data_IF_815287434811
#
_entry.id   IF_815287434811
#
_cell.length_a   1.000
_cell.length_b   1.000
_cell.length_c   1.000
_cell.angle_alpha   90.00
_cell.angle_beta   90.00
_cell.angle_gamma   90.00
#
_symmetry.space_group_name_H-M   'P 1'
#
loop_
_entity.id
_entity.type
_entity.pdbx_description
1 polymer ?
#
# COMPACT_ATOMS: atom_id res chain seq x y z
N UNK A 1 7.41 11.36 2.93
CA UNK A 1 8.26 11.25 1.51
C UNK A 1 7.82 10.79 0.65
N UNK A 2 7.43 10.67 -0.50
CA UNK A 2 6.53 9.87 -1.45
C UNK A 2 8.24 8.75 -1.79
N UNK A 3 7.72 7.83 -1.46
CA UNK A 3 8.31 6.72 -1.58
C UNK A 3 8.75 6.44 -3.43
N UNK A 4 10.35 7.42 -4.17
CA UNK A 4 10.23 7.07 -5.20
C UNK A 4 10.33 5.53 -5.88
N UNK A 5 9.27 5.05 -6.30
CA UNK A 5 8.92 3.98 -7.11
C UNK A 5 7.96 3.02 -6.11
N UNK A 6 6.92 4.15 -6.53
CA UNK A 6 5.19 3.45 -6.11
C UNK A 6 4.57 4.50 -7.14
N UNK A 7 3.20 3.42 -7.66
CA UNK A 7 1.98 4.40 -8.30
C UNK A 7 1.25 4.45 -6.98
N UNK A 8 0.86 5.68 -6.89
CA UNK A 8 -0.51 6.14 -6.35
C UNK A 8 -1.62 5.91 -7.38
N UNK A 9 -2.74 5.29 -6.98
CA UNK A 9 -4.28 6.01 -7.25
C UNK A 9 -5.34 6.07 -6.59
N UNK A 10 -5.69 7.01 -6.82
CA UNK A 10 -6.74 7.74 -5.65
C UNK A 10 -8.44 6.77 -6.06
N UNK A 11 -8.72 6.54 -4.84
CA UNK A 11 -9.99 5.48 -4.70
C UNK A 11 -11.03 6.13 -4.21
N UNK A 12 -12.05 6.47 -5.04
CA UNK A 12 -13.18 7.04 -4.73
C UNK A 12 -13.87 7.00 -3.85
N UNK A 13 -14.73 7.73 -2.89
CA UNK A 13 -15.41 7.27 -1.53
C UNK A 13 -16.71 6.63 -1.83
N UNK A 14 -17.20 6.58 -3.37
CA UNK A 14 -18.75 5.94 -3.62
C UNK A 14 -18.32 4.94 -4.69
N UNK A 15 -16.82 4.41 -4.20
CA UNK A 15 -16.44 3.43 -5.13
C UNK A 15 -17.57 1.76 -4.27
N UNK A 16 -18.16 0.74 -5.37
CA UNK A 16 -18.35 -0.09 -4.48
C UNK A 16 -17.54 -1.12 -3.69
N UNK A 17 -16.15 -0.76 -3.74
CA UNK A 17 -15.13 -1.57 -2.57
C UNK A 17 -15.60 -0.95 -1.34
N UNK A 18 -16.21 0.19 -1.17
CA UNK A 18 -16.36 0.97 0.45
C UNK A 18 -17.74 1.08 0.91
N UNK A 19 -17.61 0.32 1.44
CA UNK A 19 -19.09 0.05 2.17
C UNK A 19 -19.27 0.98 3.85
N UNK A 20 -20.29 1.72 4.38
CA UNK A 20 -20.36 2.84 5.08
C UNK A 20 -21.52 2.14 5.79
N UNK A 21 -21.12 1.71 7.36
CA UNK A 21 -22.51 1.92 8.21
C UNK A 21 -22.68 2.53 8.63
N UNK A 22 -24.15 2.91 9.91
CA UNK A 22 -24.22 4.06 10.41
C UNK A 22 -24.73 5.21 9.98
N UNK A 23 -24.83 6.06 10.35
CA UNK A 23 -25.76 7.54 9.82
C UNK A 23 -24.55 7.94 9.34
N UNK A 24 -24.18 7.91 7.69
CA UNK A 24 -23.42 8.84 6.86
C UNK A 24 -24.19 9.84 6.19
N UNK A 25 -23.41 10.76 5.97
CA UNK A 25 -24.11 12.05 4.98
C UNK A 25 -22.93 12.19 4.06
N UNK A 26 -23.66 12.71 2.83
CA UNK A 26 -22.81 13.08 1.64
C UNK A 26 -23.23 14.84 1.57
N UNK A 27 -21.64 15.03 1.70
CA UNK A 27 -21.34 16.70 2.26
C UNK A 27 -20.40 17.14 0.67
N UNK A 28 -21.38 18.45 0.11
CA UNK A 28 -20.16 18.94 -1.08
C UNK A 28 -18.75 19.48 -0.14
N UNK A 29 -17.41 19.67 -1.18
CA UNK A 29 -16.80 20.39 -0.64
C UNK A 29 -16.85 21.41 -1.25
N UNK A 30 -16.68 22.88 0.02
CA UNK A 30 -17.15 24.05 -0.72
C UNK A 30 -16.05 24.66 -1.14
N UNK A 31 -15.79 25.11 -2.67
CA UNK A 31 -14.67 25.22 -3.43
C UNK A 31 -14.09 24.04 -4.59
N UNK A 32 -14.82 23.26 -4.15
CA UNK A 32 -14.38 21.90 -5.08
C UNK A 32 -15.90 21.44 -5.76
N UNK A 33 -15.78 20.39 -7.08
CA UNK A 33 -16.71 19.81 -8.01
C UNK A 33 -16.09 18.37 -7.26
N UNK A 34 -16.23 18.51 -6.02
CA UNK A 34 -16.20 17.08 -4.92
C UNK A 34 -16.87 16.57 -3.58
N UNK A 35 -16.87 15.57 -3.52
CA UNK A 35 -18.05 15.41 -2.09
C UNK A 35 -17.34 14.85 -1.21
N UNK A 36 -17.74 14.60 0.01
CA UNK A 36 -17.02 14.21 1.00
C UNK A 36 -18.40 13.17 1.71
N UNK A 37 -18.00 12.48 2.53
CA UNK A 37 -18.64 11.82 3.49
C UNK A 37 -18.64 11.87 4.54
N UNK A 38 -19.55 12.43 5.73
CA UNK A 38 -19.10 13.08 7.10
C UNK A 38 -20.04 11.97 7.90
N UNK A 39 -19.58 11.96 9.38
CA UNK A 39 -21.09 11.78 10.33
C UNK A 39 -20.41 12.03 11.69
N UNK A 40 -21.56 12.62 12.20
CA UNK A 40 -21.49 13.14 14.06
C UNK A 40 -21.68 11.94 14.80
N UNK A 41 -22.09 10.49 14.85
CA UNK A 41 -22.77 9.68 14.48
C UNK A 41 -21.46 8.89 15.91
N UNK A 42 -21.36 8.30 17.11
CA UNK A 42 -20.68 7.35 17.42
C UNK A 42 -20.93 6.11 17.14
N UNK A 43 -19.90 5.11 16.54
CA UNK A 43 -19.99 3.75 16.52
C UNK A 43 -20.38 3.47 14.60
N UNK A 44 -20.33 4.54 14.01
CA UNK A 44 -20.73 4.80 12.68
C UNK A 44 -19.25 4.19 12.01
N UNK A 45 -19.35 3.17 11.17
CA UNK A 45 -18.02 2.54 10.23
C UNK A 45 -18.23 2.49 8.88
N UNK A 46 -16.67 2.67 8.39
CA UNK A 46 -16.69 2.32 6.96
C UNK A 46 -15.61 1.25 6.63
N UNK A 47 -16.03 -0.07 5.57
CA UNK A 47 -15.26 -0.89 5.68
C UNK A 47 -14.58 -0.68 3.92
N UNK A 48 -13.70 -1.44 3.93
CA UNK A 48 -12.75 -0.53 2.24
C UNK A 48 -12.23 -1.71 2.12
N UNK A 49 -12.34 -2.63 0.90
CA UNK A 49 -11.50 -3.36 0.37
C UNK A 49 -10.52 -2.64 -0.64
N UNK A 50 -9.21 -2.90 -0.73
CA UNK A 50 -8.03 -2.38 -1.55
C UNK A 50 -6.98 -3.17 -2.35
N UNK A 51 -6.42 -2.99 -3.36
CA UNK A 51 -5.37 -3.63 -3.72
C UNK A 51 -4.58 -2.85 -3.42
N UNK A 52 -2.90 -3.01 -3.29
CA UNK A 52 -1.41 -2.54 -3.12
C UNK A 52 -0.70 -3.06 -2.05
N UNK A 53 -0.32 -2.04 -1.67
CA UNK A 53 1.03 -1.95 -0.39
C UNK A 53 1.39 -1.00 0.67
N UNK A 54 0.18 -0.03 0.53
CA UNK A 54 0.27 0.99 1.11
C UNK A 54 -1.52 1.70 1.08
N UNK A 55 -2.34 2.02 2.37
CA UNK A 55 -3.59 2.97 1.88
C UNK A 55 -3.36 4.27 2.66
N UNK A 56 -4.12 4.99 2.27
CA UNK A 56 -4.02 6.36 3.50
C UNK A 56 -5.22 6.96 3.19
N UNK A 57 -5.79 7.53 4.34
CA UNK A 57 -7.47 7.98 4.33
C UNK A 57 -6.77 9.46 4.71
N UNK A 58 -7.88 10.57 3.72
CA UNK A 58 -7.44 11.69 3.32
C UNK A 58 -8.73 11.72 3.17
N UNK A 59 -9.16 13.16 3.98
CA UNK A 59 -10.25 13.90 4.91
C UNK A 59 -10.13 15.20 5.59
N UNK A 60 -11.09 15.51 6.29
CA UNK A 60 -11.41 17.23 6.92
C UNK A 60 -10.77 16.97 8.39
N UNK A 61 -9.72 17.88 8.61
CA UNK A 61 -10.30 18.05 10.18
C UNK A 61 -10.89 19.41 10.56
N UNK A 62 -12.32 18.92 11.44
CA UNK A 62 -13.00 19.72 11.72
C UNK A 62 -12.48 20.56 13.32
N UNK A 63 -12.93 22.06 12.96
CA UNK A 63 -13.03 23.07 14.28
C UNK A 63 -14.12 22.22 15.08
N UNK A 64 -14.38 23.30 16.19
CA UNK A 64 -15.30 22.88 17.29
C UNK A 64 -14.79 21.99 17.90
N UNK A 65 -15.14 21.78 19.03
CA UNK A 65 -14.87 21.22 20.67
C UNK A 65 -15.00 19.87 20.98
N UNK A 66 -14.06 19.32 22.24
CA UNK A 66 -14.32 17.81 23.05
C UNK A 66 -13.41 16.97 21.83
N UNK A 67 -13.59 15.50 22.13
CA UNK A 67 -12.73 14.94 21.28
C UNK A 67 -13.16 13.79 19.70
N UNK A 68 -12.33 14.07 19.20
CA UNK A 68 -12.28 13.26 17.91
C UNK A 68 -11.62 11.82 17.79
N UNK A 69 -11.94 10.84 17.77
CA UNK A 69 -11.41 9.47 17.97
C UNK A 69 -11.45 8.85 17.61
N UNK A 70 -10.80 8.17 16.15
CA UNK A 70 -11.07 6.98 15.36
C UNK A 70 -10.38 5.93 15.23
N UNK A 71 -10.78 4.49 15.36
CA UNK A 71 -9.76 3.51 15.02
C UNK A 71 -9.79 3.11 13.77
N UNK A 72 -8.79 2.35 13.38
CA UNK A 72 -8.29 2.25 12.38
C UNK A 72 -7.50 0.82 11.95
N UNK A 73 -8.16 -0.40 11.51
CA UNK A 73 -8.16 -1.67 11.54
C UNK A 73 -7.88 -2.06 10.52
N UNK A 74 -6.36 -2.71 9.95
CA UNK A 74 -6.16 -3.19 8.87
C UNK A 74 -6.22 -4.95 8.96
N UNK A 75 -6.71 -5.85 7.92
CA UNK A 75 -6.70 -6.87 7.77
C UNK A 75 -7.00 -8.01 9.09
N UNK A 76 -8.21 -7.06 9.89
CA UNK A 76 -8.55 -7.93 11.26
C UNK A 76 -7.51 -7.75 12.59
N UNK A 77 -6.53 -7.08 12.10
CA UNK A 77 -5.33 -6.56 13.51
C UNK A 77 -5.56 -5.86 14.56
N UNK A 78 -4.62 -5.32 14.84
CA UNK A 78 -4.64 -4.38 16.18
C UNK A 78 -5.11 -3.33 15.93
N UNK A 79 -6.70 -2.83 16.54
CA UNK A 79 -6.61 -1.16 15.81
C UNK A 79 -5.33 -0.21 16.48
N UNK A 80 -5.25 0.92 15.18
CA UNK A 80 -4.83 2.25 15.61
C UNK A 80 -5.67 3.52 16.14
N UNK A 81 -5.47 3.64 17.37
CA UNK A 81 -6.79 4.98 17.82
C UNK A 81 -6.19 6.21 17.54
N UNK A 82 -6.74 6.99 16.03
CA UNK A 82 -6.09 8.13 16.40
C UNK A 82 -6.87 9.27 16.70
N UNK A 83 -6.66 10.43 17.75
CA UNK A 83 -7.09 11.25 17.92
C UNK A 83 -6.84 12.89 17.13
N UNK A 84 -8.06 13.05 16.40
CA UNK A 84 -7.70 14.46 15.86
C UNK A 84 -7.81 15.89 16.30
N UNK A 85 -6.90 16.58 16.48
CA UNK A 85 -6.95 17.71 16.92
C UNK A 85 -7.21 18.84 16.44
N UNK A 86 -8.28 19.81 16.79
CA UNK A 86 -8.71 20.69 16.41
C UNK A 86 -7.57 22.21 16.05
N UNK A 87 -6.66 21.75 16.37
CA UNK A 87 -5.76 22.78 15.98
C UNK A 87 -4.92 22.88 14.41
N UNK A 88 -5.37 22.05 13.80
CA UNK A 88 -5.06 21.56 12.55
C UNK A 88 -6.43 21.69 11.52
N UNK A 89 -6.83 22.74 11.79
CA UNK A 89 -8.22 22.35 11.13
C UNK A 89 -8.29 22.92 9.37
N UNK A 90 -8.98 22.21 8.54
CA UNK A 90 -8.98 21.97 7.28
C UNK A 90 -9.39 20.88 6.62
N UNK A 91 -9.18 20.73 5.33
CA UNK A 91 -9.12 19.80 4.22
C UNK A 91 -7.81 19.21 3.53
N UNK A 92 -8.19 17.76 3.18
CA UNK A 92 -7.25 16.88 2.67
C UNK A 92 -6.34 16.62 3.22
N UNK A 93 -6.29 16.56 5.01
CA UNK A 93 -5.31 16.44 5.68
C UNK A 93 -5.19 14.49 6.14
N UNK A 94 -4.26 14.10 6.33
CA UNK A 94 -3.86 12.52 6.37
C UNK A 94 -4.74 12.31 7.63
N UNK A 95 -5.89 11.61 7.90
CA UNK A 95 -6.70 11.22 8.82
C UNK A 95 -6.14 9.92 9.39
N UNK A 96 -4.95 9.08 8.34
CA UNK A 96 -4.68 7.94 8.64
C UNK A 96 -3.77 7.77 7.53
N UNK A 97 -2.80 7.19 8.06
CA UNK A 97 -1.57 6.53 6.83
C UNK A 97 -1.17 5.04 7.67
N UNK A 98 -1.14 4.21 6.83
CA UNK A 98 -0.63 2.64 6.98
C UNK A 98 0.26 2.69 7.33
N UNK A 99 1.44 1.38 7.74
CA UNK A 99 2.79 1.22 7.31
C UNK A 99 2.54 0.20 6.29
N UNK A 100 4.09 0.15 5.52
CA UNK A 100 3.64 -0.87 4.00
C UNK A 100 3.54 -2.46 4.59
N UNK A 101 2.71 -2.83 3.32
CA UNK A 101 2.23 -3.93 3.57
C UNK A 101 2.98 -4.66 2.15
N UNK A 102 2.32 -6.24 2.17
CA UNK A 102 2.84 -6.76 1.09
C UNK A 102 1.78 -6.32 0.14
N UNK A 103 2.29 -6.81 -1.32
CA UNK A 103 1.90 -6.61 -2.21
C UNK A 103 0.42 -7.45 -2.43
N UNK A 104 -0.77 -6.59 -1.96
CA UNK A 104 -2.04 -8.20 -2.28
C UNK A 104 -3.21 -7.30 -1.97
N UNK A 105 -4.00 -8.05 -2.03
CA UNK A 105 -5.47 -7.68 -1.70
C UNK A 105 -5.42 -7.40 -0.04
N UNK A 106 -6.08 -5.94 0.49
CA UNK A 106 -6.22 -6.29 2.25
C UNK A 106 -7.88 -5.25 2.42
N UNK A 107 -7.89 -5.52 3.34
CA UNK A 107 -8.57 -5.18 3.99
C UNK A 107 -8.74 -3.46 4.97
N UNK A 108 -9.42 -2.40 5.23
CA UNK A 108 -9.42 -0.98 6.02
C UNK A 108 -11.02 -1.49 6.79
N UNK A 109 -10.82 -1.49 8.11
CA UNK A 109 -11.89 -0.98 8.71
C UNK A 109 -12.05 -0.13 9.48
N UNK A 110 -12.74 1.57 9.60
CA UNK A 110 -12.50 2.41 10.32
C UNK A 110 -13.90 2.29 11.10
N UNK A 111 -13.63 2.54 12.67
CA UNK A 111 -14.60 2.62 13.41
C UNK A 111 -14.48 4.58 14.05
N UNK A 112 -15.62 5.27 13.97
CA UNK A 112 -15.93 6.38 14.66
C UNK A 112 -15.64 5.80 16.01
N UNK A 113 -15.40 6.16 17.00
CA UNK A 113 -15.27 6.21 18.72
C UNK A 113 -15.90 6.92 19.22
N UNK A 114 -15.23 8.58 18.84
CA UNK A 114 -16.06 9.41 20.05
C UNK A 114 -15.67 10.78 18.27
N UNK A 115 -17.14 11.62 18.63
CA UNK A 115 -17.03 12.89 18.13
C UNK A 115 -17.49 13.91 18.83
N UNK A 116 -16.60 15.14 18.61
CA UNK A 116 -17.34 16.54 19.67
C UNK A 116 -18.34 16.95 18.79
N UNK A 117 -18.79 18.31 19.47
CA UNK A 117 -19.49 19.05 19.23
C UNK A 117 -19.01 19.71 18.17
N UNK A 118 -19.80 19.78 16.93
CA UNK A 118 -19.51 20.30 15.26
C UNK A 118 -17.71 19.58 14.89
N UNK A 119 -17.89 18.33 15.77
CA UNK A 119 -16.41 17.61 15.08
C UNK A 119 -16.66 16.33 14.50
N UNK A 120 -17.47 16.49 13.15
CA UNK A 120 -17.40 15.21 12.53
C UNK A 120 -16.60 14.49 11.99
N UNK A 121 -16.87 13.15 11.76
CA UNK A 121 -15.52 12.50 11.03
C UNK A 121 -15.90 12.54 9.42
N UNK A 122 -14.97 13.69 8.68
CA UNK A 122 -15.45 13.70 7.36
C UNK A 122 -14.35 13.03 6.63
N UNK A 123 -14.72 11.82 5.66
CA UNK A 123 -13.37 11.45 4.71
C UNK A 123 -13.36 11.80 3.19
N UNK A 124 -12.89 12.31 2.68
CA UNK A 124 -12.75 13.09 1.06
C UNK A 124 -12.68 11.72 -0.11
N UNK A 125 -11.40 11.07 0.53
CA UNK A 125 -10.84 10.28 -0.56
C UNK A 125 -9.86 9.07 0.60
N UNK A 126 -10.23 7.77 -0.55
CA UNK A 126 -8.90 7.02 -0.27
C UNK A 126 -7.64 7.12 -1.30
N UNK A 127 -6.34 6.71 -0.99
CA UNK A 127 -5.11 6.88 -1.41
C UNK A 127 -4.42 5.71 -1.71
N UNK A 128 -4.66 4.72 -2.88
CA UNK A 128 -3.74 3.27 -2.53
C UNK A 128 -2.28 3.54 -3.39
N UNK A 129 -1.36 2.68 -2.93
CA UNK A 129 -0.16 2.72 -2.86
C UNK A 129 0.13 1.30 -3.84
N UNK A 130 0.08 1.40 -4.89
CA UNK A 130 1.01 0.12 -5.68
C UNK A 130 2.56 -0.04 -5.66
N UNK A 131 3.13 -0.68 -5.70
CA UNK A 131 4.48 -0.62 -6.33
C UNK A 131 4.46 -0.60 -7.68
N UNK A 132 5.13 0.09 -8.21
CA UNK A 132 5.56 0.80 -9.76
C UNK A 132 5.52 -0.47 -10.30
N UNK A 133 5.11 -1.18 -11.24
CA UNK A 133 5.30 -2.45 -11.86
C UNK A 133 7.17 -2.70 -12.13
N UNK A 134 7.91 -2.92 -11.15
CA UNK A 134 9.58 -3.58 -11.53
C UNK A 134 9.56 -3.42 -12.87
N UNK A 135 10.21 -2.67 -13.67
CA UNK A 135 10.17 -2.46 -15.17
C UNK A 135 11.03 -3.94 -15.03
N UNK A 136 10.07 -4.43 -16.12
CA UNK A 136 10.54 -6.62 -15.79
C UNK A 136 11.78 -5.60 -17.18
N UNK A 137 13.16 -6.01 -17.04
CA UNK A 137 13.71 -5.80 -18.24
C UNK A 137 13.70 -7.54 -18.41
N UNK A 138 12.98 -7.50 -20.22
CA UNK A 138 12.78 -8.47 -20.34
C UNK A 138 13.62 -9.56 -19.94
N UNK A 139 13.37 -10.86 -19.31
CA UNK A 139 14.75 -11.67 -19.37
C UNK A 139 14.38 -12.51 -20.56
N UNK A 140 15.16 -11.77 -21.31
CA UNK A 140 15.71 -12.55 -22.58
C UNK A 140 16.51 -13.76 -22.00
N UNK A 141 15.29 -14.55 -22.59
CA UNK A 141 15.64 -16.14 -22.22
C UNK A 141 16.64 -16.51 -22.56
N UNK A 142 17.24 -17.37 -21.92
CA UNK A 142 18.40 -18.16 -22.13
C UNK A 142 17.93 -19.22 -23.53
N UNK A 143 17.20 -19.49 -23.70
CA UNK A 143 16.67 -20.04 -24.85
C UNK A 143 16.98 -19.41 -26.45
N UNK A 144 16.69 -18.26 -26.02
CA UNK A 144 16.90 -17.01 -27.41
C UNK A 144 18.69 -17.31 -27.63
N UNK A 145 19.18 -16.70 -26.56
CA UNK A 145 20.55 -17.34 -26.61
C UNK A 145 21.52 -18.77 -27.35
N UNK A 146 20.96 -19.79 -26.41
CA UNK A 146 20.96 -20.98 -26.81
C UNK A 146 20.88 -21.13 -28.19
N UNK A 147 19.94 -20.34 -29.01
CA UNK A 147 18.79 -21.09 -30.05
C UNK A 147 19.90 -20.38 -31.50
N UNK A 148 20.79 -19.15 -31.27
CA UNK A 148 21.86 -18.52 -32.00
C UNK A 148 22.79 -19.39 -31.80
N UNK A 149 23.21 -19.74 -30.64
CA UNK A 149 24.50 -20.70 -30.79
C UNK A 149 24.46 -22.13 -31.71
N UNK A 150 23.05 -22.81 -31.91
CA UNK A 150 23.04 -23.90 -32.80
C UNK A 150 22.74 -23.65 -33.87
N UNK A 151 22.60 -22.41 -34.23
CA UNK A 151 22.43 -21.62 -35.51
C UNK A 151 23.33 -21.93 -36.24
N UNK A 152 24.25 -21.03 -35.64
CA UNK A 152 25.88 -20.71 -36.12
C UNK A 152 26.52 -21.69 -36.07
N UNK A 153 26.46 -23.05 -35.22
CA UNK A 153 26.93 -24.23 -34.92
C UNK A 153 26.73 -25.25 -35.90
N UNK A 154 25.56 -25.56 -36.68
CA UNK A 154 24.63 -25.78 -37.85
C UNK A 154 25.13 -25.37 -39.21
N UNK A 155 25.62 -24.17 -38.90
CA UNK A 155 25.66 -23.40 -40.33
C UNK A 155 27.58 -23.58 -40.84
N UNK A 156 28.12 -23.94 -39.59
CA UNK A 156 29.87 -24.49 -39.75
C UNK A 156 30.04 -25.64 -40.24
N UNK A 157 29.07 -26.94 -39.51
CA UNK A 157 29.00 -28.43 -39.94
C UNK A 157 28.78 -28.41 -41.37
N UNK A 158 27.75 -27.86 -41.71
CA UNK A 158 27.11 -27.58 -43.52
C UNK A 158 28.49 -27.31 -44.38
N UNK A 159 29.24 -26.22 -43.64
CA UNK A 159 29.83 -25.18 -44.19
C UNK A 159 31.20 -26.11 -44.62
N UNK A 160 32.37 -27.01 -43.48
CA UNK A 160 33.05 -28.14 -43.06
C UNK A 160 32.35 -29.28 -44.73
N UNK A 161 31.25 -29.90 -44.71
CA UNK A 161 30.58 -30.89 -45.12
C UNK A 161 31.20 -30.51 -46.91
N UNK A 162 30.85 -29.24 -46.85
CA UNK A 162 30.41 -28.66 -48.31
C UNK A 162 31.83 -28.37 -48.61
N UNK A 163 32.79 -28.20 -47.94
CA UNK A 163 34.47 -27.90 -48.36
C UNK A 163 35.08 -29.24 -48.76
N UNK A 164 34.65 -30.34 -47.82
CA UNK A 164 34.91 -31.65 -47.43
C UNK A 164 34.42 -32.20 -48.79
N UNK A 165 33.59 -32.41 -49.13
CA UNK A 165 32.90 -32.91 -50.46
C UNK A 165 33.16 -31.80 -51.72
N UNK A 166 34.15 -30.77 -52.12
CA UNK A 166 34.55 -29.76 -52.82
C UNK A 166 35.90 -30.40 -53.19
N UNK A 167 36.25 -30.49 -52.12
CA UNK A 167 37.93 -30.83 -52.00
C UNK A 167 38.13 -32.32 -52.33
N UNK A 168 36.77 -33.11 -51.97
CA UNK A 168 37.14 -34.61 -52.78
C UNK A 168 36.99 -34.80 -54.18
N UNK A 169 36.52 -33.52 -54.92
CA UNK A 169 36.30 -33.78 -56.12
C UNK A 169 37.28 -33.51 -57.43
N UNK A 170 38.03 -32.59 -56.49
CA UNK A 170 39.75 -32.46 -57.25
C UNK A 170 40.56 -33.53 -56.61
N UNK A 171 40.52 -34.30 -55.86
CA UNK A 171 41.19 -35.30 -55.86
C UNK A 171 41.11 -36.36 -56.31
N UNK A 172 40.72 -36.48 -57.55
CA UNK A 172 41.01 -37.17 -58.39
C UNK A 172 41.88 -37.43 -59.78
N UNK A 173 43.11 -36.24 -60.00
CA UNK A 173 43.83 -36.15 -61.06
C UNK A 173 45.50 -35.32 -60.46
N UNK A 174 45.40 -36.31 -59.21
CA UNK A 174 47.18 -35.84 -58.86
C UNK A 174 48.16 -37.41 -58.88
N UNK A 175 49.11 -37.36 -59.67
CA UNK A 175 49.75 -38.47 -60.03
C UNK A 175 50.45 -38.29 -58.27
N UNK A 176 51.07 -39.33 -57.68
CA UNK A 176 52.43 -39.64 -56.55
C UNK A 176 53.51 -39.36 -56.96
N UNK A 177 54.51 -37.98 -57.03
CA UNK A 177 55.68 -37.87 -57.01
C UNK A 177 56.21 -37.54 -55.54
N UNK A 178 56.89 -39.15 -55.38
CA UNK A 178 58.01 -39.08 -55.02
C UNK A 178 58.80 -38.10 -53.72
N UNK A 179 59.26 -38.79 -52.76
CA UNK A 179 60.37 -38.26 -51.87
C UNK A 179 60.72 -37.86 -50.70
N UNK A 180 61.06 -38.01 -49.66
CA UNK A 180 61.52 -37.37 -48.22
C UNK A 180 62.66 -35.98 -48.20
N UNK A 181 61.95 -35.17 -47.08
CA UNK A 181 63.00 -35.02 -46.18
C UNK A 181 63.11 -35.02 -45.11
N UNK A 182 63.93 -35.63 -44.14
CA UNK A 182 63.85 -35.69 -42.97
C UNK A 182 64.27 -34.07 -42.26
N UNK A 183 63.51 -33.43 -41.20
CA UNK A 183 64.59 -32.17 -40.54
C UNK A 183 63.70 -32.79 -39.03
N UNK A 184 64.80 -32.20 -38.28
CA UNK A 184 65.07 -32.42 -36.85
C UNK A 184 63.79 -31.34 -36.36
N UNK A 185 63.23 -31.66 -34.78
CA UNK A 185 63.49 -31.11 -33.48
C UNK A 185 63.78 -29.63 -33.39
N UNK A 186 62.82 -28.79 -32.66
CA UNK A 186 63.20 -27.77 -31.34
C UNK A 186 62.08 -27.79 -30.75
N UNK A 187 62.46 -28.29 -29.11
CA UNK A 187 61.78 -27.77 -28.18
C UNK A 187 62.14 -26.56 -28.07
N UNK A 188 60.77 -25.97 -27.37
CA UNK A 188 61.04 -24.93 -26.43
C UNK A 188 60.00 -24.57 -25.50
N UNK A 189 60.22 -25.26 -23.96
CA UNK A 189 59.78 -24.30 -22.77
C UNK A 189 58.48 -23.83 -23.04
N UNK A 190 57.63 -23.80 -21.68
CA UNK A 190 56.24 -23.49 -21.29
C UNK A 190 56.68 -21.93 -20.46
N UNK A 191 55.68 -21.07 -20.83
CA UNK A 191 55.59 -19.75 -20.25
C UNK A 191 55.00 -19.85 -18.91
N UNK A 192 55.24 -19.34 -17.77
CA UNK A 192 54.40 -19.43 -16.30
C UNK A 192 53.58 -18.33 -16.10
N UNK A 193 52.78 -19.33 -15.05
CA UNK A 193 50.96 -18.18 -14.03
C UNK A 193 51.81 -16.60 -13.81
N UNK A 194 50.51 -16.02 -14.12
CA UNK A 194 50.33 -14.91 -13.28
C UNK A 194 49.70 -14.62 -12.30
N UNK A 195 49.63 -14.34 -11.38
CA UNK A 195 48.88 -14.54 -10.13
C UNK A 195 48.91 -12.97 -9.48
N UNK A 196 48.16 -12.25 -9.83
CA UNK A 196 48.19 -10.31 -9.21
C UNK A 196 46.47 -10.21 -9.00
N UNK A 197 45.80 -9.75 -7.98
CA UNK A 197 45.77 -9.12 -6.93
C UNK A 197 44.89 -10.06 -5.93
N UNK A 198 44.91 -10.24 -4.38
CA UNK A 198 45.26 -9.32 -3.14
C UNK A 198 44.85 -8.19 -2.73
N UNK A 199 43.69 -8.23 -2.14
CA UNK A 199 43.50 -7.31 -1.01
C UNK A 199 42.27 -6.26 -1.40
N UNK A 200 41.21 -5.99 -1.08
CA UNK A 200 40.94 -5.05 0.27
C UNK A 200 39.86 -5.40 1.00
N UNK A 201 39.99 -6.18 2.18
CA UNK A 201 38.88 -6.16 2.94
C UNK A 201 38.78 -4.89 4.37
N UNK A 202 37.28 -4.54 3.71
CA UNK A 202 37.38 -3.25 4.98
C UNK A 202 35.71 -3.54 5.32
N UNK A 203 36.10 -4.13 6.74
CA UNK A 203 34.73 -4.36 7.77
C UNK A 203 34.72 -2.74 8.33
N UNK A 204 33.54 -2.34 8.34
CA UNK A 204 32.71 -1.49 8.89
C UNK A 204 31.86 -1.87 9.76
N UNK A 205 32.11 -1.41 11.03
CA UNK A 205 31.79 -1.54 12.18
C UNK A 205 30.29 -1.79 13.09
N UNK A 206 29.74 -2.52 13.47
CA UNK A 206 28.35 -2.30 13.87
C UNK A 206 28.55 -1.40 15.31
N UNK A 207 27.52 -0.41 15.04
CA UNK A 207 27.82 0.72 16.44
C UNK A 207 26.89 0.61 17.28
N UNK A 208 26.41 0.12 18.53
CA UNK A 208 25.76 -0.55 19.43
C UNK A 208 25.22 0.72 20.18
N UNK A 209 23.85 1.62 19.93
CA UNK A 209 23.53 1.99 21.51
C UNK A 209 22.41 1.72 22.12
N UNK A 210 22.28 1.42 22.84
CA UNK A 210 21.62 1.90 24.16
C UNK A 210 20.47 2.07 24.20
N UNK A 211 19.61 0.81 24.44
CA UNK A 211 18.85 1.02 25.88
C UNK A 211 18.78 2.31 26.59
N UNK A 212 17.72 3.22 27.10
CA UNK A 212 17.57 4.07 28.14
C UNK A 212 16.62 3.59 28.90
N UNK A 213 16.10 2.94 29.86
CA UNK A 213 14.83 2.56 30.57
C UNK A 213 14.61 3.87 31.75
N UNK A 214 13.65 4.42 30.95
CA UNK A 214 13.61 5.43 32.16
C UNK A 214 12.18 4.60 33.03
N UNK A 215 12.22 4.29 34.04
CA UNK A 215 11.07 3.37 35.39
C UNK A 215 10.47 4.68 36.25
N UNK A 216 9.72 5.83 35.78
CA UNK A 216 8.63 6.69 36.30
C UNK A 216 7.33 5.74 36.57
N UNK A 217 7.36 5.33 37.85
CA UNK A 217 6.54 5.80 39.21
C UNK A 217 5.21 6.05 38.88
N UNK A 218 4.33 5.76 39.56
CA UNK A 218 2.94 6.01 39.35
C UNK A 218 2.41 7.32 40.52
N UNK A 219 2.11 7.99 39.98
CA UNK A 219 1.16 8.70 40.89
C UNK A 219 -0.52 9.08 40.63
N UNK A 220 -0.85 7.69 41.07
CA UNK A 220 -2.28 7.83 41.44
C UNK A 220 -3.10 9.08 42.14
N UNK A 221 -3.31 10.30 40.90
CA UNK A 221 -4.17 11.30 41.56
C UNK A 221 -5.82 11.38 41.21
N UNK A 222 -6.29 10.52 41.91
CA UNK A 222 -8.14 10.70 42.17
C UNK A 222 -8.68 12.18 42.55
N UNK A 223 -9.41 13.00 41.10
CA UNK A 223 -9.86 13.65 41.22
C UNK A 223 -11.33 13.68 42.18
N UNK A 224 -11.45 14.34 43.62
CA UNK A 224 -12.82 14.21 44.30
C UNK A 224 -13.61 15.09 43.53
N UNK A 225 -15.11 14.30 43.02
CA UNK A 225 -16.02 14.87 42.78
C UNK A 225 -16.45 16.01 43.23
N UNK A 226 -17.25 17.21 43.35
CA UNK A 226 -17.76 18.23 44.68
C UNK A 226 -18.88 18.36 43.30
N UNK A 227 -19.98 17.62 43.19
CA UNK A 227 -21.25 18.20 42.70
C UNK A 227 -21.71 18.99 43.00
N UNK A 228 -21.69 20.02 42.99
CA UNK A 228 -22.39 21.87 43.63
C UNK A 228 -23.72 21.99 42.39
N UNK A 229 -24.70 22.07 42.42
CA UNK A 229 -26.18 21.69 41.64
C UNK A 229 -25.81 23.37 41.57
N UNK A 230 -25.84 24.33 40.58
CA UNK A 230 -25.81 25.33 40.30
C UNK A 230 -27.11 25.39 39.09
N UNK A 231 -28.32 26.02 40.01
CA UNK A 231 -29.37 26.26 39.40
C UNK A 231 -29.47 27.67 38.47
N UNK A 232 -28.83 27.24 37.26
CA UNK A 232 -29.39 28.60 36.22
C UNK A 232 -31.20 28.56 36.18
N UNK A 233 -31.02 29.87 36.44
CA UNK A 233 -32.44 30.62 36.54
C UNK A 233 -32.10 31.09 34.86
N UNK A 234 -32.84 30.82 33.85
CA UNK A 234 -33.35 31.18 32.42
C UNK A 234 -33.93 32.51 32.24
N UNK A 235 -33.45 33.44 32.70
CA UNK A 235 -34.09 35.44 32.57
C UNK A 235 -34.31 35.33 30.61
N UNK A 236 -35.71 35.15 30.36
CA UNK A 236 -36.11 35.30 28.95
C UNK A 236 -36.33 36.32 28.64
N UNK A 237 -35.53 37.32 28.12
CA UNK A 237 -35.92 38.91 27.81
C UNK A 237 -35.22 39.02 26.03
N UNK A 238 -36.18 38.67 25.36
CA UNK A 238 -35.01 39.06 23.65
C UNK A 238 -35.77 38.29 22.69
N UNK A 239 -37.04 38.32 21.90
CA UNK A 239 -37.19 38.01 20.55
C UNK A 239 -36.09 37.13 19.43
N UNK A 240 -36.87 36.71 19.00
CA UNK A 240 -37.20 35.65 17.86
C UNK A 240 -37.76 34.61 17.77
N UNK A 241 -39.07 34.74 17.33
CA UNK A 241 -39.84 33.20 16.42
C UNK A 241 -38.95 32.77 15.06
N UNK A 242 -38.70 31.37 14.84
CA UNK A 242 -37.85 30.83 14.35
C UNK A 242 -39.18 29.85 14.69
N UNK A 243 -40.40 29.46 13.76
CA UNK A 243 -41.15 28.06 13.88
C UNK A 243 -40.60 26.82 12.84
N UNK A 244 -39.69 25.73 13.61
CA UNK A 244 -39.47 24.16 13.12
C UNK A 244 -40.48 23.21 13.57
N UNK A 245 -41.41 23.27 12.81
CA UNK A 245 -42.70 21.79 12.54
C UNK A 245 -41.92 20.50 12.37
N UNK A 246 -42.05 19.82 13.09
CA UNK A 246 -41.13 18.35 13.67
C UNK A 246 -42.46 17.62 13.38
N UNK A 247 -42.44 16.95 12.25
CA UNK A 247 -43.75 16.33 12.23
C UNK A 247 -43.07 14.83 12.63
N UNK A 248 -43.83 14.21 13.62
CA UNK A 248 -43.42 12.89 14.02
C UNK A 248 -44.14 12.10 13.67
N UNK A 249 -43.53 10.91 12.67
CA UNK A 249 -44.19 10.07 11.99
C UNK A 249 -44.06 9.39 12.97
N UNK A 250 -45.65 8.66 13.09
CA UNK A 250 -45.69 7.68 14.18
C UNK A 250 -45.76 5.78 13.10
N UNK A 251 -44.97 5.19 13.31
CA UNK A 251 -44.81 3.74 12.74
C UNK A 251 -45.55 3.14 13.81
N UNK A 252 -46.73 2.77 13.31
CA UNK A 252 -48.21 1.94 13.87
C UNK A 252 -46.99 0.68 13.74
N UNK A 253 -46.73 -0.11 14.63
CA UNK A 253 -46.35 -1.73 14.80
C UNK A 253 -47.81 -2.31 14.37
N UNK A 254 -48.03 -3.55 13.36
CA UNK A 254 -49.20 -4.06 13.31
C UNK A 254 -48.76 -5.88 13.93
N UNK A 255 -49.12 -6.07 14.73
CA UNK A 255 -49.07 -7.50 15.64
C UNK A 255 -49.23 -8.16 13.82
N UNK A 256 -48.56 -9.62 13.92
CA UNK A 256 -48.84 -10.93 13.25
C UNK A 256 -49.84 -11.88 13.71
N UNK A 257 -51.24 -11.13 13.96
CA UNK A 257 -52.16 -12.20 14.54
C UNK A 257 -52.39 -13.90 14.10
N UNK A 258 -52.20 -14.90 15.41
CA UNK A 258 -51.87 -16.33 15.36
C UNK A 258 -53.47 -16.33 15.05
N UNK A 259 -53.65 -16.91 13.91
CA UNK A 259 -54.51 -18.10 13.21
C UNK A 259 -54.49 -19.63 13.66
N UNK A 260 -55.13 -20.33 14.59
CA UNK A 260 -54.94 -21.48 15.08
C UNK A 260 -55.77 -22.26 13.80
N UNK A 261 -55.01 -23.51 13.65
CA UNK A 261 -55.67 -24.81 13.04
C UNK A 261 -57.10 -25.02 14.10
N UNK A 262 -58.39 -25.42 13.51
CA UNK A 262 -58.86 -26.86 14.18
C UNK A 262 -59.95 -27.08 12.62
N UNK A 263 -60.11 -28.46 12.84
CA UNK A 263 -60.60 -29.08 12.36
C UNK A 263 -60.83 -29.21 10.54
#
# INVERSE_FOLDING_TARGET
>A
MDPSGFQAVLLSINSSEVVYQGSWAETPISGQNSFAYSTSINSSSVFLHFSGSAIRVIGEVPSGDGLLLVNYTLDGGTPKSTKLQSSNEGLNHVLFDSPILSNGQHTLAIDVVCTGIGRNYTIQSFKTFNPSPCRQIPSHSMQALVGILFSLLGLIIVFIIFIGRRMRQDRIQIKPLFRLGNTKEKSLVPYPILSYLQSEETDLQATTHRKVSQKGRLETAHPRFNPLLDTFEVNTRGSRRVSYSTAATLVTTVDPFLEKEEI
#
